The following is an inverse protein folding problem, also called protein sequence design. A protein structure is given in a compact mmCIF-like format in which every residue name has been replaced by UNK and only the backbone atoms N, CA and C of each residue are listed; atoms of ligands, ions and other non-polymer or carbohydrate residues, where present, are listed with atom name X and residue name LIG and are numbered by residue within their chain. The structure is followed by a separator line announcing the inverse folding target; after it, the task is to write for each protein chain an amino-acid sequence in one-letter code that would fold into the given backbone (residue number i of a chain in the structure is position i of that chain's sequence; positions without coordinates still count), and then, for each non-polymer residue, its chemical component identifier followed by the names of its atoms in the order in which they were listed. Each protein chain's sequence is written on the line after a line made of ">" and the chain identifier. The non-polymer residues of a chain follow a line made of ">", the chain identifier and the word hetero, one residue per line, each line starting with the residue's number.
data_IF_235330742260
#
_entry.id   IF_235330742260
#
_cell.length_a   1.000
_cell.length_b   1.000
_cell.length_c   1.000
_cell.angle_alpha   90.00
_cell.angle_beta   90.00
_cell.angle_gamma   90.00
#
_symmetry.space_group_name_H-M   'P 1'
#
loop_
_entity.id
_entity.type
_entity.pdbx_description
1 polymer ?
#
# COMPACT_ATOMS: atom_id res chain seq x y z
N UNK A 1 -1.96 -15.61 -5.83
CA UNK A 1 -1.87 -14.57 -5.88
C UNK A 1 -3.26 -13.99 -5.01
N UNK A 2 -3.41 -13.96 -4.03
CA UNK A 2 -4.10 -12.99 -3.11
C UNK A 2 -4.12 -11.43 -3.29
N UNK A 3 -5.54 -10.95 -4.08
CA UNK A 3 -6.26 -9.99 -3.97
C UNK A 3 -6.80 -9.09 -2.85
N UNK A 4 -6.20 -8.18 -1.75
CA UNK A 4 -6.88 -7.28 -1.03
C UNK A 4 -7.70 -6.22 -1.48
N UNK A 5 -9.06 -6.37 -0.94
CA UNK A 5 -9.79 -5.07 -1.86
C UNK A 5 -10.13 -4.18 -0.52
N UNK A 6 -9.98 -2.88 -0.38
CA UNK A 6 -10.54 -2.35 0.85
C UNK A 6 -11.03 -1.05 0.58
N UNK A 7 -12.05 -0.57 1.59
CA UNK A 7 -12.35 0.67 1.22
C UNK A 7 -11.83 1.44 2.51
N UNK A 8 -11.86 3.24 2.66
CA UNK A 8 -11.76 3.76 3.47
C UNK A 8 -10.35 3.71 3.76
N UNK A 9 -9.51 3.26 3.17
CA UNK A 9 -8.10 3.65 3.52
C UNK A 9 -7.71 4.40 3.85
N UNK A 10 -6.66 4.53 4.90
CA UNK A 10 -5.87 5.96 5.26
C UNK A 10 -4.66 6.07 4.65
N UNK A 11 -3.92 7.32 4.12
CA UNK A 11 -2.86 7.41 3.54
C UNK A 11 -1.81 7.82 4.42
N UNK A 12 -0.82 7.42 5.26
CA UNK A 12 0.09 8.01 6.15
C UNK A 12 0.93 8.20 6.07
N UNK A 13 1.81 9.69 6.76
CA UNK A 13 3.48 9.40 6.24
C UNK A 13 3.79 9.82 7.54
N UNK A 14 5.01 8.61 7.92
CA UNK A 14 5.82 8.87 9.15
C UNK A 14 4.59 8.79 10.22
N UNK A 15 3.84 7.89 9.91
CA UNK A 15 2.84 7.53 11.17
C UNK A 15 1.31 8.10 11.18
N UNK A 16 1.34 9.34 10.43
CA UNK A 16 0.63 10.35 10.51
C UNK A 16 -0.55 10.26 9.33
N UNK A 17 -2.07 10.25 9.90
CA UNK A 17 -3.01 10.34 8.67
C UNK A 17 -3.04 11.88 7.54
N UNK A 18 -2.74 11.49 6.73
CA UNK A 18 -2.31 12.40 5.24
C UNK A 18 -3.43 12.91 4.79
N UNK A 19 -4.42 11.86 4.72
CA UNK A 19 -5.58 11.22 3.48
C UNK A 19 -6.45 10.11 3.34
N UNK A 20 -7.12 10.23 3.19
CA UNK A 20 -8.40 8.81 2.71
C UNK A 20 -8.49 8.73 1.39
N UNK A 21 -8.74 6.94 1.27
CA UNK A 21 -9.05 6.52 -0.33
C UNK A 21 -10.00 5.58 -0.18
N UNK A 22 -10.78 6.09 -1.10
CA UNK A 22 -12.15 5.29 -0.99
C UNK A 22 -12.16 3.57 -1.68
N UNK A 23 -11.20 3.65 -2.80
CA UNK A 23 -11.32 2.36 -3.19
C UNK A 23 -9.71 2.14 -3.23
N UNK A 24 -9.34 0.49 -2.75
CA UNK A 24 -7.93 0.26 -2.72
C UNK A 24 -8.09 -0.67 -3.15
N UNK A 25 -7.26 -1.55 -4.33
CA UNK A 25 -6.64 -2.55 -4.80
C UNK A 25 -5.41 -3.27 -4.49
N UNK A 26 -4.87 -4.33 -3.72
CA UNK A 26 -3.69 -4.57 -3.52
C UNK A 26 -3.49 -6.00 -4.34
N UNK A 27 -2.76 -6.15 -5.33
CA UNK A 27 -2.28 -7.28 -5.67
C UNK A 27 -0.87 -7.95 -5.24
N UNK A 28 -0.47 -8.82 -4.40
CA UNK A 28 0.34 -9.41 -3.77
C UNK A 28 0.88 -10.39 -4.50
N UNK A 29 2.08 -10.67 -5.10
CA UNK A 29 2.70 -11.78 -6.01
C UNK A 29 3.98 -12.47 -5.62
N UNK A 30 4.09 -13.50 -5.14
CA UNK A 30 5.07 -14.24 -4.50
C UNK A 30 5.89 -14.86 -5.86
N UNK A 31 6.74 -14.48 -5.63
CA UNK A 31 7.62 -15.33 -6.94
C UNK A 31 8.49 -16.47 -6.32
N UNK A 32 8.38 -17.28 -6.98
CA UNK A 32 8.93 -18.81 -6.17
C UNK A 32 9.89 -19.03 -7.25
N UNK A 33 11.19 -19.11 -6.68
CA UNK A 33 12.47 -19.18 -7.56
C UNK A 33 12.85 -20.96 -7.38
N UNK A 34 12.99 -21.82 -8.61
CA UNK A 34 13.78 -23.23 -8.16
C UNK A 34 15.07 -22.77 -8.04
N UNK A 35 15.71 -23.35 -7.06
CA UNK A 35 16.99 -22.76 -6.62
C UNK A 35 17.84 -24.09 -6.94
N UNK A 36 18.67 -23.36 -7.62
CA UNK A 36 19.60 -24.68 -8.36
C UNK A 36 20.86 -24.66 -7.49
N UNK A 37 21.39 -25.74 -7.13
CA UNK A 37 23.06 -25.75 -6.53
C UNK A 37 24.21 -25.91 -7.97
N UNK A 38 25.42 -25.19 -7.44
CA UNK A 38 26.40 -25.33 -8.37
C UNK A 38 26.85 -26.42 -8.93
N UNK A 39 26.48 -27.10 -10.31
CA UNK A 39 26.83 -28.31 -10.68
C UNK A 39 25.60 -29.24 -10.60
N UNK A 40 24.29 -29.37 -10.30
CA UNK A 40 23.22 -29.90 -10.68
C UNK A 40 21.63 -29.55 -11.88
N UNK A 41 22.02 -30.55 -12.12
CA UNK A 41 20.78 -29.87 -13.41
C UNK A 41 19.43 -30.08 -12.40
N UNK A 42 19.16 -30.30 -11.83
CA UNK A 42 17.76 -30.79 -11.17
C UNK A 42 17.56 -29.85 -9.77
N UNK A 43 15.97 -29.34 -9.76
CA UNK A 43 15.79 -28.34 -8.99
C UNK A 43 15.70 -29.23 -7.40
N UNK A 44 16.71 -28.61 -6.09
CA UNK A 44 16.45 -29.65 -5.13
C UNK A 44 14.95 -28.92 -4.18
N UNK A 45 14.93 -27.39 -4.53
CA UNK A 45 14.28 -26.88 -3.64
C UNK A 45 13.52 -25.61 -4.88
N UNK A 46 12.07 -25.40 -3.93
CA UNK A 46 11.36 -24.19 -4.65
C UNK A 46 11.42 -23.12 -3.31
N UNK A 47 12.19 -22.16 -3.68
CA UNK A 47 12.67 -20.77 -2.61
C UNK A 47 11.89 -19.61 -2.98
N UNK A 48 11.49 -18.83 -1.95
CA UNK A 48 10.36 -17.61 -1.83
C UNK A 48 11.57 -16.48 -2.69
N UNK A 49 11.11 -16.22 -4.18
CA UNK A 49 12.08 -15.06 -4.47
C UNK A 49 11.36 -13.64 -4.09
N UNK A 50 11.83 -12.77 -4.84
CA UNK A 50 11.11 -11.59 -4.33
C UNK A 50 9.99 -11.47 -4.48
N UNK A 51 9.35 -11.00 -3.32
CA UNK A 51 7.74 -10.41 -3.18
C UNK A 51 7.65 -9.46 -3.56
N UNK A 52 6.55 -8.94 -5.01
CA UNK A 52 6.37 -7.80 -5.59
C UNK A 52 4.84 -7.57 -5.15
N UNK A 53 4.40 -6.67 -5.01
CA UNK A 53 3.71 -5.99 -3.91
C UNK A 53 3.16 -4.95 -4.99
N UNK A 54 1.80 -5.01 -6.10
CA UNK A 54 1.44 -3.80 -6.51
C UNK A 54 -0.01 -3.23 -6.42
N UNK A 55 -0.05 -2.31 -6.73
CA UNK A 55 -1.55 -1.22 -5.59
C UNK A 55 -2.11 -0.45 -7.15
N UNK A 56 -3.46 -0.54 -6.75
CA UNK A 56 -3.85 0.85 -7.65
C UNK A 56 -5.04 1.16 -6.78
N UNK A 57 -5.05 2.48 -6.56
CA UNK A 57 -6.59 3.43 -5.61
C UNK A 57 -7.26 4.26 -6.85
N UNK A 58 -8.17 4.33 -6.24
CA UNK A 58 -9.49 5.82 -6.91
C UNK A 58 -9.75 6.40 -5.80
N UNK A 59 -10.19 7.81 -6.25
CA UNK A 59 -10.76 8.60 -5.35
C UNK A 59 -9.97 9.14 -3.96
N UNK A 60 -9.21 9.36 -3.88
CA UNK A 60 -8.44 9.71 -3.35
C UNK A 60 -8.81 11.13 -2.53
N UNK A 61 -8.75 11.66 -1.29
CA UNK A 61 -8.21 12.81 -0.80
C UNK A 61 -7.43 13.04 0.26
N UNK A 62 -6.47 13.81 -0.18
CA UNK A 62 -5.04 14.39 0.95
C UNK A 62 -5.38 15.45 1.19
N UNK A 63 -4.78 15.68 2.18
CA UNK A 63 -4.81 16.91 3.34
C UNK A 63 -3.74 17.66 2.54
N UNK A 64 -3.52 18.78 1.39
CA UNK A 64 -2.20 20.04 0.71
C UNK A 64 -2.02 20.51 2.15
N UNK A 65 -2.46 20.83 2.80
CA UNK A 65 -2.09 21.83 3.78
C UNK A 65 -1.06 21.14 4.74
N UNK A 66 -1.12 19.82 5.09
CA UNK A 66 -1.02 19.36 6.00
C UNK A 66 0.17 18.42 5.71
N UNK A 67 0.19 18.07 4.53
CA UNK A 67 0.80 17.41 3.64
C UNK A 67 2.41 18.69 3.41
N UNK A 68 2.28 19.80 3.34
CA UNK A 68 2.87 20.80 3.32
C UNK A 68 3.64 21.14 4.42
N UNK A 69 3.34 20.55 5.67
CA UNK A 69 3.88 20.71 6.85
C UNK A 69 4.73 19.41 6.76
N UNK A 70 3.82 18.44 6.66
CA UNK A 70 5.00 17.37 6.95
C UNK A 70 6.35 17.35 5.60
N UNK A 71 5.90 16.94 4.19
CA UNK A 71 6.49 16.98 3.35
C UNK A 71 7.92 17.82 3.36
N UNK A 72 7.28 19.57 3.17
CA UNK A 72 8.30 20.43 2.96
C UNK A 72 7.80 20.76 2.01
N UNK A 73 7.53 20.17 0.47
CA UNK A 73 7.15 20.59 -0.60
C UNK A 73 5.95 20.13 -1.07
N UNK A 74 4.74 19.84 -0.62
CA UNK A 74 3.60 19.57 -0.81
C UNK A 74 3.33 18.31 -1.97
N UNK A 75 4.33 18.27 -2.22
CA UNK A 75 4.32 16.09 -3.40
C UNK A 75 4.61 15.19 -2.62
N UNK A 76 3.75 14.35 -2.58
CA UNK A 76 3.30 12.68 -2.03
C UNK A 76 4.48 11.74 -3.65
N UNK A 77 5.50 10.84 -2.43
CA UNK A 77 6.71 10.80 -2.71
C UNK A 77 6.44 9.31 -2.65
N UNK A 78 6.48 9.09 -1.20
CA UNK A 78 6.63 8.22 -0.60
C UNK A 78 5.42 7.81 0.47
N UNK A 79 4.62 6.80 0.52
CA UNK A 79 3.52 7.32 1.71
C UNK A 79 3.45 5.81 2.05
N UNK A 80 2.43 5.10 3.61
CA UNK A 80 2.43 4.13 4.06
C UNK A 80 0.50 3.86 3.70
N UNK A 81 0.24 3.16 3.58
CA UNK A 81 -1.41 2.73 3.57
C UNK A 81 -1.84 1.97 4.61
N UNK A 82 -2.70 2.60 5.27
CA UNK A 82 -3.54 1.46 5.99
C UNK A 82 -4.47 1.27 5.44
N UNK A 83 -5.43 0.13 5.08
CA UNK A 83 -6.50 -1.16 4.92
C UNK A 83 -7.52 -1.30 5.85
N UNK A 84 -8.39 -0.86 6.38
CA UNK A 84 -9.34 -1.77 7.06
C UNK A 84 -9.91 -2.82 6.16
N UNK A 85 -9.89 -4.24 6.31
CA UNK A 85 -9.79 -5.15 5.71
C UNK A 85 -11.87 -5.88 6.60
N UNK A 86 -11.48 -5.89 8.15
CA UNK A 86 -13.11 -5.83 8.76
C UNK A 86 -13.52 -4.91 9.22
N UNK A 87 -15.02 -4.59 8.64
CA UNK A 87 -15.47 -3.63 9.85
C UNK A 87 -15.85 -3.96 11.18
N UNK A 88 -15.36 -3.80 12.12
CA UNK A 88 -15.97 -4.12 13.52
C UNK A 88 -17.39 -3.84 13.63
N UNK A 89 -18.03 -4.92 14.17
CA UNK A 89 -19.13 -4.90 14.83
C UNK A 89 -19.28 -3.62 15.81
N UNK A 90 -20.22 -3.01 15.79
CA UNK A 90 -20.85 -1.68 17.08
C UNK A 90 -20.86 -2.71 18.56
N UNK A 91 -19.51 -2.42 19.28
CA UNK A 91 -19.60 -3.18 20.44
C UNK A 91 -18.51 -3.71 21.06
N UNK A 92 -17.37 -4.08 20.01
CA UNK A 92 -16.03 -4.67 20.15
C UNK A 92 -15.25 -4.12 20.76
N UNK A 93 -14.00 -4.41 21.31
CA UNK A 93 -12.84 -4.22 21.77
C UNK A 93 -11.82 -3.72 20.91
N UNK A 94 -11.09 -2.55 20.71
CA UNK A 94 -9.97 -2.21 19.63
C UNK A 94 -9.09 -2.95 19.11
N UNK A 95 -8.92 -4.35 19.45
CA UNK A 95 -7.94 -4.94 19.55
C UNK A 95 -8.22 -6.60 18.40
N UNK A 96 -9.26 -5.90 17.75
CA UNK A 96 -9.56 -7.08 16.56
C UNK A 96 -9.82 -6.59 14.99
N UNK A 97 -9.23 -5.30 15.03
CA UNK A 97 -9.65 -4.97 13.58
C UNK A 97 -8.46 -5.55 12.55
N UNK A 98 -8.73 -6.44 11.97
CA UNK A 98 -8.00 -6.30 11.10
C UNK A 98 -7.84 -6.12 9.64
N UNK A 99 -7.08 -5.59 9.79
CA UNK A 99 -6.24 -4.28 8.93
C UNK A 99 -4.79 -4.68 8.38
N UNK A 100 -4.39 -4.22 7.21
CA UNK A 100 -3.77 -4.47 6.54
C UNK A 100 -3.09 -3.22 5.83
N UNK A 101 -1.46 -3.41 7.07
CA UNK A 101 -0.52 -2.55 6.68
C UNK A 101 0.55 -2.39 5.61
N UNK A 102 0.33 -1.18 4.41
CA UNK A 102 1.49 -1.25 3.25
C UNK A 102 2.59 -0.35 3.44
N UNK A 103 3.21 -0.70 3.52
CA UNK A 103 4.42 0.21 4.33
C UNK A 103 5.50 0.79 2.59
N UNK A 104 6.02 2.23 2.70
CA UNK A 104 6.85 2.09 1.58
C UNK A 104 6.04 2.45 -0.02
N UNK A 105 5.10 2.86 0.57
CA UNK A 105 3.91 2.95 -1.27
C UNK A 105 4.93 3.93 -2.35
N UNK A 106 5.26 3.87 -3.13
CA UNK A 106 5.84 4.72 -4.43
C UNK A 106 4.71 4.14 -5.22
N UNK A 107 4.71 5.71 -6.17
CA UNK A 107 3.93 5.85 -7.37
C UNK A 107 4.70 5.20 -8.56
N UNK A 108 3.89 4.72 -9.75
CA UNK A 108 4.65 3.94 -10.79
C UNK A 108 5.11 4.89 -11.44
N UNK A 109 4.52 5.93 -11.77
CA UNK A 109 4.76 7.47 -12.59
C UNK A 109 5.45 8.61 -11.73
N UNK A 110 6.66 8.00 -10.39
CA UNK A 110 7.27 8.95 -9.81
C UNK A 110 6.57 9.74 -8.84
N UNK A 111 6.13 11.23 -8.85
CA UNK A 111 5.87 12.08 -8.05
C UNK A 111 4.27 12.99 -8.54
N UNK A 112 3.59 12.93 -7.88
CA UNK A 112 2.23 13.00 -8.39
C UNK A 112 2.22 14.81 -7.70
N UNK A 113 1.66 15.74 -8.71
CA UNK A 113 1.40 16.97 -8.16
C UNK A 113 -0.42 16.99 -8.08
N UNK A 114 -0.63 17.44 -6.45
CA UNK A 114 -1.91 16.91 -5.99
C UNK A 114 -2.85 18.34 -6.30
N UNK A 115 -3.95 18.70 -6.81
CA UNK A 115 -4.83 19.69 -6.52
C UNK A 115 -5.18 20.19 -5.62
N UNK A 116 -4.74 21.47 -5.96
CA UNK A 116 -4.86 22.52 -4.35
C UNK A 116 -6.26 21.74 -3.42
N UNK A 117 -7.09 21.03 -4.14
CA UNK A 117 -8.13 20.96 -3.32
C UNK A 117 -8.08 19.55 -2.99
N UNK A 118 -6.86 18.46 -3.21
CA UNK A 118 -6.82 17.33 -2.49
C UNK A 118 -7.50 16.53 -3.13
N UNK A 119 -7.69 16.84 -3.66
CA UNK A 119 -9.15 15.28 -4.39
C UNK A 119 -8.45 14.85 -5.60
N UNK A 120 -8.01 13.61 -5.30
CA UNK A 120 -7.79 12.65 -6.60
C UNK A 120 -8.45 11.99 -6.90
N UNK A 121 -9.16 12.14 -8.23
CA UNK A 121 -10.20 11.12 -8.96
C UNK A 121 -9.69 10.17 -9.88
N UNK A 122 -8.74 10.18 -10.22
CA UNK A 122 -7.85 9.38 -11.16
C UNK A 122 -7.56 8.13 -10.79
N UNK A 123 -7.58 7.10 -11.21
CA UNK A 123 -6.86 5.79 -11.21
C UNK A 123 -5.11 6.04 -10.91
N UNK A 124 -4.31 5.64 -9.49
CA UNK A 124 -3.28 5.29 -9.42
C UNK A 124 -2.94 4.32 -9.22
N UNK A 125 -1.55 4.28 -9.87
CA UNK A 125 -0.84 2.47 -9.32
C UNK A 125 0.23 3.23 -8.09
N UNK A 126 0.54 1.85 -8.07
CA UNK A 126 1.69 1.95 -6.88
C UNK A 126 2.37 0.68 -6.57
N UNK A 127 3.97 0.89 -6.07
CA UNK A 127 4.36 -0.33 -5.72
C UNK A 127 4.67 -0.34 -4.74
N UNK A 128 5.10 -1.36 -3.65
CA UNK A 128 5.01 -1.09 -2.17
C UNK A 128 6.40 -2.24 -1.83
N UNK A 129 7.26 -2.08 -1.12
CA UNK A 129 7.83 -2.70 -0.18
C UNK A 129 7.74 -3.70 0.51
N UNK A 130 6.96 -3.58 1.54
CA UNK A 130 6.68 -4.44 2.37
C UNK A 130 4.66 -4.05 2.97
N UNK A 131 4.44 -5.58 3.18
CA UNK A 131 2.77 -5.64 3.64
C UNK A 131 3.14 -6.58 4.99
N UNK A 132 2.13 -6.01 6.00
CA UNK A 132 1.48 -6.53 7.40
C UNK A 132 0.65 -6.61 7.18
N UNK A 133 -0.73 -7.73 7.95
CA UNK A 133 -1.08 -7.89 8.11
C UNK A 133 -1.27 -7.82 9.75
N UNK A 134 -2.24 -6.74 10.38
CA UNK A 134 -2.61 -6.54 11.60
C UNK A 134 -3.99 -6.39 12.19
#
# INVERSE_FOLDING_TARGET
>A
MPVYKGWNAKILIDGTEVGKVQQVRIDIDHSLEAYFEAGNRSTLQIVEGPMNITGSFKRAWVDTTYLSLISGSGSLSSFDLYIQVWNKPPGQSPSFALGLYVYDCKFSKGTITIPQEGVLTEDYTFIAKSVAVV
#
